data_IF_979256982903
#
_entry.id   IF_979256982903
#
_cell.length_a   1.000
_cell.length_b   1.000
_cell.length_c   1.000
_cell.angle_alpha   90.00
_cell.angle_beta   90.00
_cell.angle_gamma   90.00
#
_symmetry.space_group_name_H-M   'P 1'
#
loop_
_entity.id
_entity.type
_entity.pdbx_description
1 polymer ?
#
# COMPACT_ATOMS: atom_id res chain seq x y z
N UNK A 1 -11.11 -12.10 21.75
CA UNK A 1 -12.23 -11.75 20.47
C UNK A 1 -13.24 -10.21 20.66
N UNK A 2 -12.92 -9.46 19.85
CA UNK A 2 -13.96 -8.62 19.72
C UNK A 2 -15.27 -8.23 19.64
N UNK A 3 -15.51 -7.28 19.58
CA UNK A 3 -17.39 -7.25 19.34
C UNK A 3 -17.81 -7.33 18.00
N UNK A 4 -16.84 -7.21 16.99
CA UNK A 4 -16.99 -7.24 15.57
C UNK A 4 -16.26 -8.97 15.07
N UNK A 5 -16.18 -9.89 16.22
CA UNK A 5 -15.63 -11.10 15.79
C UNK A 5 -14.36 -11.30 15.82
N UNK A 6 -13.07 -10.38 15.91
CA UNK A 6 -11.66 -10.36 15.46
C UNK A 6 -11.11 -10.98 16.39
N UNK A 7 -10.63 -12.21 15.75
CA UNK A 7 -9.61 -12.86 17.02
C UNK A 7 -8.52 -11.95 17.12
N UNK A 8 -8.08 -11.69 18.36
CA UNK A 8 -6.61 -11.23 18.82
C UNK A 8 -6.41 -11.46 20.00
N UNK A 9 -4.96 -11.66 20.11
CA UNK A 9 -4.18 -11.80 21.40
C UNK A 9 -3.52 -10.41 21.92
N UNK A 10 -4.07 -10.14 22.83
CA UNK A 10 -3.25 -9.01 23.65
C UNK A 10 -3.35 -8.93 25.23
N UNK A 11 -1.95 -8.70 25.48
CA UNK A 11 -1.77 -8.80 27.09
C UNK A 11 -2.84 -8.29 28.28
N UNK A 12 -3.21 -8.90 29.17
CA UNK A 12 -4.48 -8.51 29.91
C UNK A 12 -4.28 -6.93 30.09
N UNK A 13 -2.92 -6.27 30.35
CA UNK A 13 -2.72 -5.22 30.89
C UNK A 13 -3.35 -4.22 30.03
N UNK A 14 -2.92 -4.57 28.64
CA UNK A 14 -3.28 -4.08 27.18
C UNK A 14 -4.89 -3.84 26.66
N UNK A 15 -5.62 -4.79 27.63
CA UNK A 15 -6.87 -4.51 27.62
C UNK A 15 -7.50 -3.90 28.43
N UNK A 16 -7.05 -4.08 29.37
CA UNK A 16 -7.46 -2.32 30.97
C UNK A 16 -7.01 -0.90 30.21
N UNK A 17 -6.14 -0.79 29.37
CA UNK A 17 -5.32 0.30 28.90
C UNK A 17 -6.40 1.18 27.74
N UNK A 18 -7.41 0.38 27.18
CA UNK A 18 -8.11 0.14 25.75
C UNK A 18 -7.19 0.32 24.86
N UNK A 19 -6.41 -0.15 24.58
CA UNK A 19 -5.98 -0.49 23.46
C UNK A 19 -6.87 -2.24 22.86
N UNK A 20 -7.95 -1.35 22.40
CA UNK A 20 -8.62 -2.07 21.48
C UNK A 20 -8.53 -3.36 20.63
N UNK A 21 -9.57 -3.56 19.60
CA UNK A 21 -8.86 -4.44 18.25
C UNK A 21 -8.48 -4.17 17.77
N UNK A 22 -7.29 -4.48 16.98
CA UNK A 22 -6.23 -3.80 16.43
C UNK A 22 -6.63 -3.62 14.91
N UNK A 23 -8.12 -4.48 14.23
CA UNK A 23 -8.62 -4.34 13.25
C UNK A 23 -9.48 -3.38 13.57
N UNK A 24 -9.87 -2.71 14.38
CA UNK A 24 -11.20 -2.15 14.51
C UNK A 24 -10.27 -0.60 14.60
N UNK A 25 -8.84 -0.35 15.42
CA UNK A 25 -7.88 0.40 15.39
C UNK A 25 -7.35 0.86 14.17
N UNK A 26 -7.57 -0.06 12.82
CA UNK A 26 -7.19 0.49 11.92
C UNK A 26 -5.56 0.05 11.20
N UNK A 27 -5.25 -0.52 12.73
CA UNK A 27 -3.70 -0.95 12.58
C UNK A 27 -3.41 -2.47 12.01
N UNK A 28 -4.24 -3.35 11.59
CA UNK A 28 -4.35 -4.59 10.67
C UNK A 28 -5.25 -4.37 9.86
N UNK A 29 -5.26 -5.04 8.54
CA UNK A 29 -6.34 -5.15 7.68
C UNK A 29 -6.83 -6.64 8.16
N UNK A 30 -8.47 -6.22 7.89
CA UNK A 30 -9.34 -7.52 7.75
C UNK A 30 -9.85 -7.61 6.19
N UNK A 31 -9.74 -8.61 5.48
CA UNK A 31 -9.68 -9.02 4.49
C UNK A 31 -10.85 -9.21 4.27
N UNK A 32 -11.86 -8.87 3.13
CA UNK A 32 -13.06 -8.63 2.64
C UNK A 32 -13.45 -7.41 3.18
N UNK A 33 -12.76 -6.73 3.69
CA UNK A 33 -13.90 -5.34 4.83
C UNK A 33 -12.53 -4.03 4.72
N UNK A 34 -11.87 -4.53 4.96
CA UNK A 34 -10.51 -3.11 5.22
C UNK A 34 -9.02 -3.34 5.11
N UNK A 35 -8.75 -4.26 4.16
CA UNK A 35 -7.69 -4.62 3.32
C UNK A 35 -7.83 -3.92 1.88
N UNK A 36 -6.48 -3.45 1.53
CA UNK A 36 -6.24 -2.64 0.28
C UNK A 36 -7.11 -3.00 -0.81
N UNK A 37 -7.18 -4.39 -1.14
CA UNK A 37 -7.73 -5.04 -2.32
C UNK A 37 -9.37 -4.80 -2.39
N UNK A 38 -9.74 -5.25 -0.96
CA UNK A 38 -11.45 -4.18 -0.99
C UNK A 38 -11.40 -3.10 -0.91
N UNK A 39 -10.74 -2.34 -0.61
CA UNK A 39 -10.97 -0.93 -0.65
C UNK A 39 -10.59 0.07 -1.78
N UNK A 40 -9.95 -0.12 -2.08
CA UNK A 40 -8.44 0.34 -3.66
C UNK A 40 -8.71 -0.87 -4.65
N UNK A 41 -9.87 -1.53 -5.58
CA UNK A 41 -10.03 -2.24 -6.28
C UNK A 41 -9.23 -1.33 -7.71
N UNK A 42 -8.88 -0.07 -8.12
CA UNK A 42 -8.10 0.20 -8.65
C UNK A 42 -6.79 0.48 -8.91
N UNK A 43 -6.03 0.53 -7.65
CA UNK A 43 -4.98 0.24 -7.32
C UNK A 43 -4.71 -1.37 -7.49
N UNK A 44 -5.37 -2.26 -7.17
CA UNK A 44 -4.51 -3.47 -7.37
C UNK A 44 -4.22 -3.57 -8.78
N UNK A 45 -5.03 -3.32 -9.86
CA UNK A 45 -5.08 -3.20 -11.38
C UNK A 45 -3.01 -2.98 -11.38
N UNK A 46 -2.55 -1.92 -10.58
CA UNK A 46 -1.20 -1.56 -10.28
C UNK A 46 -0.15 -2.19 -9.49
N UNK A 47 -0.85 -3.12 -9.07
CA UNK A 47 -0.18 -4.11 -7.83
C UNK A 47 0.79 -5.06 -8.54
N UNK A 48 1.99 -4.65 -8.48
CA UNK A 48 3.30 -5.98 -8.80
C UNK A 48 3.27 -7.17 -8.04
N UNK A 49 3.70 -8.27 -8.93
CA UNK A 49 2.98 -10.01 -8.27
C UNK A 49 4.80 -10.03 -7.90
N UNK A 50 5.67 -9.17 -8.15
CA UNK A 50 6.83 -9.23 -7.33
C UNK A 50 7.17 -9.24 -5.71
N UNK A 51 5.93 -8.10 -5.12
CA UNK A 51 5.87 -7.70 -4.22
C UNK A 51 6.43 -8.96 -3.05
N UNK A 52 6.46 -8.95 -1.58
CA UNK A 52 6.72 -10.15 -0.70
C UNK A 52 5.15 -10.04 0.14
N UNK A 53 4.46 -8.93 -0.32
CA UNK A 53 3.20 -9.06 0.72
C UNK A 53 1.79 -9.05 -0.86
N UNK A 54 0.66 -9.77 0.03
CA UNK A 54 -0.18 -9.62 -0.75
C UNK A 54 -1.18 -8.70 -0.50
N UNK A 55 -1.69 -8.44 -1.53
CA UNK A 55 -2.34 -6.85 -1.42
C UNK A 55 -4.19 -6.72 -0.39
N UNK A 56 -4.30 -7.85 0.21
CA UNK A 56 -5.27 -8.53 1.12
C UNK A 56 -4.69 -8.13 2.70
N UNK A 57 -3.27 -8.56 2.69
CA UNK A 57 -2.38 -8.22 3.80
C UNK A 57 -2.20 -7.04 4.13
N UNK A 58 -2.38 -6.21 3.35
CA UNK A 58 -1.87 -4.81 3.72
C UNK A 58 -3.30 -3.62 3.91
N UNK A 59 -3.41 -2.68 4.56
CA UNK A 59 -4.53 -1.66 4.73
C UNK A 59 -4.04 -0.41 4.03
N UNK A 60 -5.07 0.38 3.87
CA UNK A 60 -4.91 1.39 3.20
C UNK A 60 -3.71 2.56 3.67
N UNK A 61 -4.04 2.92 4.68
CA UNK A 61 -2.87 3.47 5.41
C UNK A 61 -1.63 3.23 5.82
N UNK A 62 -1.21 1.92 5.11
CA UNK A 62 0.09 1.21 5.39
C UNK A 62 1.41 1.78 4.96
N UNK A 63 2.64 2.36 5.61
CA UNK A 63 3.53 2.73 5.26
C UNK A 63 4.41 1.76 4.32
N UNK A 64 4.30 0.32 3.79
CA UNK A 64 4.82 -0.69 3.40
C UNK A 64 5.26 0.44 2.18
N UNK A 65 6.43 0.11 1.68
CA UNK A 65 6.73 0.96 0.16
C UNK A 65 6.61 -0.77 -0.50
N UNK A 66 5.97 -0.61 -1.65
CA UNK A 66 5.26 -1.90 -2.58
C UNK A 66 5.99 -1.60 -4.13
N UNK A 67 6.29 -2.17 -4.77
CA UNK A 67 6.55 -2.03 -6.40
C UNK A 67 4.93 -2.34 -7.07
N UNK A 68 4.76 -0.74 -7.70
CA UNK A 68 3.38 -0.78 -8.28
C UNK A 68 4.03 -0.53 -9.92
N UNK A 69 3.23 -1.09 -11.04
CA UNK A 69 3.46 -1.32 -12.05
C UNK A 69 2.10 -0.75 -13.04
N UNK A 70 2.21 0.36 -13.58
CA UNK A 70 1.03 1.20 -14.73
C UNK A 70 0.63 -0.05 -16.00
N UNK A 71 -0.06 0.21 -16.06
CA UNK A 71 -0.55 -0.03 -17.51
C UNK A 71 0.27 0.09 -18.69
N UNK A 72 1.06 0.99 -18.73
CA UNK A 72 2.02 1.03 -19.83
C UNK A 72 3.62 0.10 -19.40
N UNK A 73 3.74 -0.80 -18.40
CA UNK A 73 4.82 -1.38 -17.66
C UNK A 73 5.73 -0.96 -17.23
N UNK A 74 5.45 0.58 -16.76
CA UNK A 74 6.52 1.09 -16.10
C UNK A 74 6.57 0.83 -14.52
N UNK A 75 7.55 -0.21 -13.86
CA UNK A 75 7.46 -0.43 -12.29
C UNK A 75 8.05 0.95 -11.99
N UNK A 76 7.47 1.17 -10.46
CA UNK A 76 8.23 2.21 -9.26
C UNK A 76 7.84 1.44 -7.28
N UNK A 77 8.46 2.15 -6.90
CA UNK A 77 8.27 2.16 -5.95
C UNK A 77 7.36 2.74 -5.06
N UNK A 78 6.74 2.64 -4.50
CA UNK A 78 6.03 3.68 -3.48
C UNK A 78 5.22 3.25 -2.26
N UNK A 79 4.93 3.89 -0.88
CA UNK A 79 4.27 3.48 -0.10
C UNK A 79 2.76 3.46 -0.55
N UNK A 80 1.83 2.27 0.35
CA UNK A 80 0.85 1.81 -0.21
C UNK A 80 -0.30 3.22 0.03
N UNK A 81 0.29 3.82 1.49
CA UNK A 81 0.00 4.74 2.16
C UNK A 81 -0.80 6.36 1.59
N UNK A 82 1.32 6.56 0.37
CA UNK A 82 0.71 7.71 -0.41
C UNK A 82 0.04 7.36 -1.66
N UNK A 83 -0.21 6.13 -2.29
CA UNK A 83 -1.07 5.82 -3.43
C UNK A 83 -2.24 5.82 -3.29
N UNK A 84 -2.81 5.57 -1.89
CA UNK A 84 -4.33 5.17 -1.37
C UNK A 84 -4.85 7.16 -0.87
N UNK A 85 -4.46 8.02 -0.39
CA UNK A 85 -4.26 9.64 -0.29
C UNK A 85 -5.52 9.93 -1.40
N UNK A 86 -6.18 10.72 -1.35
CA UNK A 86 -6.98 11.57 -2.29
C UNK A 86 -6.38 12.33 -3.65
N UNK A 87 -5.38 12.71 -2.70
CA UNK A 87 -3.95 13.36 -3.82
C UNK A 87 -3.10 12.29 -4.14
N UNK A 88 -2.99 10.77 -4.47
CA UNK A 88 -2.72 9.83 -4.63
C UNK A 88 -1.59 9.51 -5.60
N UNK A 89 -0.06 9.35 -5.94
CA UNK A 89 0.18 9.56 -6.52
C UNK A 89 0.42 8.67 -7.53
N UNK A 90 0.67 8.85 -9.18
CA UNK A 90 0.27 8.12 -9.54
C UNK A 90 1.47 7.83 -10.41
N UNK A 91 1.61 6.56 -11.50
CA UNK A 91 2.70 6.47 -12.14
C UNK A 91 3.75 7.71 -12.01
N UNK A 92 5.15 7.54 -12.17
CA UNK A 92 5.81 9.00 -12.11
C UNK A 92 6.24 8.61 -13.57
N UNK A 93 6.26 8.06 -14.31
CA UNK A 93 6.86 8.01 -15.75
C UNK A 93 5.55 8.25 -16.55
N UNK A 94 4.26 8.31 -16.08
CA UNK A 94 3.01 8.62 -16.90
C UNK A 94 3.05 10.24 -17.04
N UNK A 95 3.53 10.43 -15.52
CA UNK A 95 3.21 11.65 -15.42
C UNK A 95 4.10 12.91 -15.69
N UNK A 96 5.22 12.67 -16.30
CA UNK A 96 6.31 13.08 -16.59
C UNK A 96 7.64 13.44 -15.80
N UNK A 97 7.17 12.77 -14.62
CA UNK A 97 8.23 13.41 -13.45
C UNK A 97 9.77 12.13 -13.00
N UNK A 98 9.39 11.25 -14.35
CA UNK A 98 10.78 10.70 -14.05
C UNK A 98 10.81 9.88 -15.39
N UNK A 99 11.87 9.79 -15.95
CA UNK A 99 12.64 9.47 -17.52
C UNK A 99 12.42 7.54 -17.11
N UNK A 100 11.16 6.86 -18.34
CA UNK A 100 11.26 5.72 -17.80
C UNK A 100 12.98 4.64 -18.69
N UNK A 101 13.24 5.68 -19.25
CA UNK A 101 15.22 5.56 -19.87
C UNK A 101 16.08 6.28 -19.60
N UNK A 102 16.21 5.86 -17.93
CA UNK A 102 17.10 6.57 -16.77
C UNK A 102 18.33 6.93 -17.95
N UNK A 103 18.88 8.35 -17.69
CA UNK A 103 19.96 8.51 -18.51
C UNK A 103 20.64 8.01 -19.15
N UNK A 104 20.07 7.78 -20.47
CA UNK A 104 20.96 7.42 -21.76
C UNK A 104 21.43 8.86 -22.66
N UNK A 105 22.05 9.71 -21.97
CA UNK A 105 23.10 10.62 -22.46
C UNK A 105 23.19 11.80 -21.63
N UNK A 106 24.79 11.17 -21.21
CA UNK A 106 25.50 12.14 -20.37
C UNK A 106 26.74 12.49 -21.48
N UNK A 107 26.37 12.67 -22.55
CA UNK A 107 27.66 13.07 -23.83
C UNK A 107 27.10 14.62 -24.10
N UNK A 108 27.58 15.74 -23.34
CA UNK A 108 28.10 16.55 -23.25
C UNK A 108 29.02 17.00 -23.97
N UNK A 109 28.72 16.92 -25.32
CA UNK A 109 30.20 17.45 -26.51
C UNK A 109 30.03 19.41 -26.07
N UNK A 110 31.20 19.46 -25.61
CA UNK A 110 31.48 20.66 -26.04
C UNK A 110 33.02 20.81 -25.63
#
# INVERSE_FOLDING_TARGET
>A
MCSRGHDFSASPANRSNGFGCPYCAGQRPWRGETDLATLRPDLIQEWDNSNPFDPDTVTVGSGVSVIWRCARDHRWSARVATRTRRRGSGCPYCAGRQDPQGPLSAGKSA
#
